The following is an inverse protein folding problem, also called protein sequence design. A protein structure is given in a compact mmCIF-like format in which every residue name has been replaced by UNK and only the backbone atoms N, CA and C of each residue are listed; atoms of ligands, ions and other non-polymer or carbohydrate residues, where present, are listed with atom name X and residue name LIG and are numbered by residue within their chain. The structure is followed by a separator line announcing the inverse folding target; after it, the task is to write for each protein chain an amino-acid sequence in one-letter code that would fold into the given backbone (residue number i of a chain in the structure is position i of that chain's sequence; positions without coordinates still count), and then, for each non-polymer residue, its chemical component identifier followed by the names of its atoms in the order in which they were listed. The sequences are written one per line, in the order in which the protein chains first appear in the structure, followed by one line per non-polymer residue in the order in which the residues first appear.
data_IF_969045726085
#
_entry.id   IF_969045726085
#
_cell.length_a   1.000
_cell.length_b   1.000
_cell.length_c   1.000
_cell.angle_alpha   90.00
_cell.angle_beta   90.00
_cell.angle_gamma   90.00
#
_symmetry.space_group_name_H-M   'P 1'
#
loop_
_entity.id
_entity.type
_entity.pdbx_description
1 polymer ?
#
# COMPACT_ATOMS: atom_id res chain seq x y z
N UNK A 1 3.67 12.60 -5.10
CA UNK A 1 3.98 11.32 -5.49
C UNK A 1 4.87 10.92 -4.96
N UNK A 2 4.94 9.37 -4.31
CA UNK A 2 6.53 8.42 -4.23
C UNK A 2 6.98 7.38 -5.12
N UNK A 3 7.59 7.17 -5.16
CA UNK A 3 8.30 6.09 -6.20
C UNK A 3 9.05 4.93 -4.88
N UNK A 4 8.81 4.00 -5.34
CA UNK A 4 9.40 2.73 -4.40
C UNK A 4 9.16 1.70 -6.23
N UNK A 5 10.58 1.05 -5.87
CA UNK A 5 11.12 0.23 -6.45
C UNK A 5 10.54 -1.05 -6.63
N UNK A 6 10.25 -1.99 -7.43
CA UNK A 6 9.70 -3.03 -7.83
C UNK A 6 10.21 -4.42 -6.95
N UNK A 7 11.26 -4.07 -6.41
CA UNK A 7 11.71 -5.24 -5.69
C UNK A 7 11.73 -4.68 -4.32
N UNK A 8 11.30 -3.19 -3.80
CA UNK A 8 10.74 -3.02 -2.16
C UNK A 8 9.61 -3.87 -2.21
N UNK A 9 9.11 -4.35 -0.39
CA UNK A 9 8.61 -5.45 0.09
C UNK A 9 7.01 -3.83 0.20
N UNK A 10 5.85 -4.53 0.11
CA UNK A 10 4.96 -3.38 0.36
C UNK A 10 4.85 -3.14 1.95
N UNK A 11 5.81 -3.55 3.16
CA UNK A 11 6.05 -3.19 4.32
C UNK A 11 6.56 -1.07 3.78
N UNK A 12 7.34 -1.46 2.90
CA UNK A 12 7.88 0.02 2.73
C UNK A 12 6.68 1.00 2.57
N UNK A 13 5.76 0.44 1.89
CA UNK A 13 4.70 1.78 1.77
C UNK A 13 4.27 1.75 3.05
N UNK A 14 3.77 0.84 3.73
CA UNK A 14 3.10 0.45 4.68
C UNK A 14 3.88 1.49 5.93
N UNK A 15 5.14 1.39 5.99
CA UNK A 15 5.74 2.22 6.73
C UNK A 15 6.10 3.99 6.32
N UNK A 16 6.11 4.42 5.11
CA UNK A 16 6.19 5.40 4.62
C UNK A 16 4.82 6.15 5.25
N UNK A 17 3.12 5.24 4.54
CA UNK A 17 2.44 6.25 4.99
C UNK A 17 2.00 6.14 6.85
N UNK A 18 2.50 5.24 7.40
CA UNK A 18 2.87 5.62 9.02
C UNK A 18 3.43 6.91 10.04
N UNK A 19 4.56 6.90 8.77
CA UNK A 19 5.77 7.98 8.94
C UNK A 19 4.68 9.45 8.84
N UNK A 20 3.55 9.33 7.85
CA UNK A 20 3.07 10.68 7.58
C UNK A 20 1.96 10.45 8.26
N UNK A 21 1.13 9.87 9.66
CA UNK A 21 0.46 9.76 10.48
C UNK A 21 -0.62 8.89 10.08
N UNK A 22 -0.61 7.82 9.51
CA UNK A 22 -1.50 7.19 8.67
C UNK A 22 -1.17 5.68 9.09
N UNK A 23 -1.91 5.07 10.43
CA UNK A 23 -1.61 3.41 11.45
C UNK A 23 -2.26 3.11 10.80
N UNK A 24 -1.40 2.03 10.42
CA UNK A 24 -3.10 0.28 9.65
C UNK A 24 -3.92 0.42 11.29
N UNK A 25 -3.51 0.63 12.51
CA UNK A 25 -4.68 0.20 13.20
C UNK A 25 -5.92 1.17 13.06
N UNK A 26 -5.87 2.21 12.38
CA UNK A 26 -6.56 3.60 12.55
C UNK A 26 -7.37 3.70 11.01
N UNK A 27 -6.82 3.46 10.21
CA UNK A 27 -6.33 3.90 8.85
C UNK A 27 -6.92 2.28 8.12
N UNK A 28 -7.14 2.36 6.77
CA UNK A 28 -7.12 1.33 6.04
C UNK A 28 -6.84 1.79 4.45
N UNK A 29 -5.97 0.97 4.19
CA UNK A 29 -5.00 1.22 2.57
C UNK A 29 -5.95 0.57 1.74
N UNK A 30 -6.50 1.37 0.82
CA UNK A 30 -7.06 0.51 -0.86
C UNK A 30 -6.27 0.85 -1.88
N UNK A 31 -6.30 0.15 -2.81
CA UNK A 31 -6.12 0.38 -4.14
C UNK A 31 -6.88 0.43 -5.51
N UNK A 32 -6.68 1.17 -6.10
CA UNK A 32 -7.48 1.24 -6.99
C UNK A 32 -8.97 1.92 -7.36
N UNK A 33 -9.84 2.23 -7.93
CA UNK A 33 -11.63 2.77 -8.00
C UNK A 33 -12.18 1.35 -8.08
N UNK A 34 -11.99 0.07 -9.15
CA UNK A 34 -12.30 -0.88 -9.52
C UNK A 34 -11.17 -1.91 -10.03
N UNK A 35 -11.61 -2.93 -9.52
CA UNK A 35 -12.20 -3.34 -7.83
C UNK A 35 -11.13 -3.09 -6.88
N UNK A 36 -11.48 -2.10 -5.95
CA UNK A 36 -11.06 -1.79 -4.24
C UNK A 36 -10.75 -2.79 -3.87
N UNK A 37 -9.20 -3.09 -3.71
CA UNK A 37 -8.79 -3.85 -2.42
C UNK A 37 -7.90 -3.56 -1.63
N UNK A 38 -8.17 -3.92 -0.16
CA UNK A 38 -7.63 -3.66 0.82
C UNK A 38 -6.48 -3.97 0.59
N UNK A 39 -5.15 -2.94 0.85
CA UNK A 39 -3.97 -2.99 0.57
C UNK A 39 -3.02 -3.57 2.19
N UNK A 40 -3.87 -3.78 3.01
CA UNK A 40 -3.12 -3.69 4.42
C UNK A 40 -3.63 -5.36 4.47
N UNK A 41 -5.10 -5.95 3.80
CA UNK A 41 -4.87 -7.33 4.02
C UNK A 41 -3.69 -7.57 3.58
N UNK A 42 -3.00 -7.54 2.20
CA UNK A 42 -1.92 -8.38 1.71
C UNK A 42 -0.56 -8.61 2.03
N UNK A 43 0.23 -9.55 1.91
CA UNK A 43 1.22 -10.21 2.58
C UNK A 43 2.44 -8.90 2.35
N UNK A 44 2.46 -8.50 3.37
CA UNK A 44 3.84 -7.19 3.92
C UNK A 44 5.06 -7.48 3.61
N UNK A 45 5.29 -8.98 3.54
CA UNK A 45 7.00 -9.36 3.36
C UNK A 45 7.04 -9.66 1.90
N UNK A 46 6.33 -9.88 1.05
CA UNK A 46 6.48 -9.59 -0.30
C UNK A 46 6.78 -8.22 -1.21
N UNK A 47 7.70 -8.13 -1.76
CA UNK A 47 8.18 -7.39 -3.06
C UNK A 47 6.69 -7.02 -4.12
N UNK A 48 6.28 -5.78 -4.54
CA UNK A 48 5.41 -5.31 -5.06
C UNK A 48 5.87 -5.58 -6.48
N UNK A 49 6.65 -6.59 -7.16
CA UNK A 49 6.95 -7.11 -8.55
C UNK A 49 5.87 -8.67 -8.10
N UNK A 50 6.02 -9.22 -6.62
CA UNK A 50 5.81 -10.60 -6.58
C UNK A 50 4.07 -10.39 -5.94
N UNK A 51 4.19 -8.95 -5.71
CA UNK A 51 2.16 -8.86 -5.31
C UNK A 51 1.65 -8.66 -7.15
N UNK A 52 2.01 -8.72 -8.15
CA UNK A 52 2.05 -8.31 -9.77
C UNK A 52 1.72 -6.50 -9.28
N UNK A 53 2.02 -5.62 -8.83
CA UNK A 53 1.62 -4.40 -8.10
C UNK A 53 1.99 -3.72 -9.37
N UNK A 54 1.13 -2.82 -9.74
CA UNK A 54 0.94 -1.55 -11.40
C UNK A 54 1.97 -0.69 -10.92
N UNK A 55 2.37 -0.32 -12.43
CA UNK A 55 3.81 0.62 -12.48
C UNK A 55 3.04 1.75 -11.59
N UNK A 56 2.35 2.27 -11.97
CA UNK A 56 1.58 3.42 -11.29
C UNK A 56 0.30 2.82 -10.62
N UNK A 57 0.19 3.38 -8.95
CA UNK A 57 -0.97 2.70 -8.53
C UNK A 57 -1.94 4.26 -7.47
N UNK A 58 -2.74 4.72 -7.46
CA UNK A 58 -3.24 5.26 -6.73
C UNK A 58 -3.88 4.52 -5.43
N UNK A 59 -3.56 5.40 -4.33
CA UNK A 59 -3.31 4.67 -2.86
C UNK A 59 -4.50 5.80 -1.94
N UNK A 60 -5.91 5.20 -1.59
CA UNK A 60 -6.82 5.94 -0.86
C UNK A 60 -6.49 5.44 0.37
N UNK A 61 -6.61 6.63 1.33
CA UNK A 61 -6.16 6.30 2.95
C UNK A 61 -7.97 6.79 3.31
N UNK A 62 -8.25 5.67 4.19
CA UNK A 62 -9.33 5.54 5.05
C UNK A 62 -9.60 5.52 5.84
N UNK A 63 -10.73 6.62 6.90
CA UNK A 63 -10.57 6.12 9.05
C UNK A 63 -11.38 4.77 8.40
N UNK A 64 -10.83 4.08 9.98
CA UNK A 64 -11.83 2.78 10.06
C UNK A 64 -13.30 3.35 10.66
#
# INVERSE_FOLDING_TARGET
MRRFRSSEKLSVLIKFLGAKGYSTNDYRFFNSDFPKKDVTTLDESKTFAELNWPVREQIFVEER
#
